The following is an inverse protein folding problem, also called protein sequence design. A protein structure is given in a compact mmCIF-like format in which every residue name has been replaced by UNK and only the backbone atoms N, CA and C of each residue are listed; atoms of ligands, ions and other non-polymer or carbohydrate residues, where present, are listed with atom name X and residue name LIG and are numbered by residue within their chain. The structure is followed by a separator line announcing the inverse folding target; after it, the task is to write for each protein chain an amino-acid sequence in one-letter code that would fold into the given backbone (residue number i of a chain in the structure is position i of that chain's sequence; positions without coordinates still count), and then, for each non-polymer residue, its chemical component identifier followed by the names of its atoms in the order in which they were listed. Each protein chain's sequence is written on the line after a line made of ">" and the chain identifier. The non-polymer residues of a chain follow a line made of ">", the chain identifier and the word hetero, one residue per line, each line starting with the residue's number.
data_IF_879398969345
#
_entry.id   IF_879398969345
#
_cell.length_a   1.000
_cell.length_b   1.000
_cell.length_c   1.000
_cell.angle_alpha   90.00
_cell.angle_beta   90.00
_cell.angle_gamma   90.00
#
_symmetry.space_group_name_H-M   'P 1'
#
loop_
_entity.id
_entity.type
_entity.pdbx_description
1 polymer ?
#
# COMPACT_ATOMS: atom_id res chain seq x y z
N UNK A 1 33.90 18.38 -1.22
CA UNK A 1 34.60 18.38 -2.78
C UNK A 1 35.85 17.84 -3.18
N UNK A 2 36.86 17.38 -2.13
CA UNK A 2 37.84 16.55 -2.63
C UNK A 2 37.38 15.03 -2.66
N UNK A 3 36.51 15.12 -1.87
CA UNK A 3 36.47 13.01 -2.39
C UNK A 3 35.47 12.54 -3.22
N UNK A 4 34.77 13.39 -3.62
CA UNK A 4 33.84 13.21 -4.91
C UNK A 4 34.54 13.09 -6.13
N UNK A 5 35.15 13.62 -6.57
CA UNK A 5 36.67 13.05 -7.39
C UNK A 5 36.84 11.49 -7.52
N UNK A 6 37.43 11.46 -6.09
CA UNK A 6 37.77 10.01 -6.18
C UNK A 6 36.62 8.57 -6.66
N UNK A 7 35.53 9.22 -5.95
CA UNK A 7 34.57 8.23 -6.05
C UNK A 7 33.91 8.11 -7.05
N UNK A 8 33.84 9.37 -8.63
CA UNK A 8 33.44 9.01 -10.05
C UNK A 8 34.68 8.14 -10.52
N UNK A 9 35.78 8.39 -10.07
CA UNK A 9 37.16 7.83 -10.61
C UNK A 9 36.75 6.02 -10.51
N UNK A 10 36.79 5.79 -9.05
CA UNK A 10 36.57 4.61 -8.58
C UNK A 10 35.42 3.93 -9.39
N UNK A 11 34.36 4.42 -9.31
CA UNK A 11 33.02 4.12 -9.95
C UNK A 11 33.54 3.80 -11.48
N UNK A 12 33.73 4.86 -11.89
CA UNK A 12 34.23 4.43 -13.86
C UNK A 12 35.19 3.12 -13.69
N UNK A 13 36.11 3.24 -12.86
CA UNK A 13 37.37 2.43 -13.07
C UNK A 13 36.54 0.89 -12.86
N UNK A 14 35.83 0.28 -11.71
CA UNK A 14 34.94 -0.88 -11.21
C UNK A 14 34.18 -1.02 -12.74
N UNK A 15 33.64 -0.23 -13.69
CA UNK A 15 32.74 -0.02 -14.45
C UNK A 15 33.12 -0.34 -15.84
N UNK A 16 34.45 0.25 -16.15
CA UNK A 16 35.80 -0.26 -17.10
C UNK A 16 36.38 -1.44 -17.11
N UNK A 17 36.47 -2.01 -16.17
CA UNK A 17 36.69 -3.15 -15.63
C UNK A 17 35.41 -4.66 -16.58
N UNK A 18 34.43 -4.20 -16.12
CA UNK A 18 32.95 -4.67 -16.69
C UNK A 18 32.98 -4.77 -18.57
N UNK A 19 33.24 -3.92 -18.65
CA UNK A 19 33.26 -3.28 -20.16
C UNK A 19 33.53 -4.49 -21.22
N UNK A 20 33.22 -5.62 -21.83
CA UNK A 20 33.60 -6.49 -22.99
C UNK A 20 34.88 -5.71 -23.53
N UNK A 21 36.08 -6.69 -22.73
CA UNK A 21 36.77 -6.79 -23.97
C UNK A 21 36.85 -8.11 -24.55
N UNK A 22 37.72 -7.87 -25.57
CA UNK A 22 37.59 -8.59 -26.91
C UNK A 22 37.99 -9.81 -26.34
N UNK A 23 37.93 -11.53 -25.84
CA UNK A 23 38.35 -12.47 -25.65
C UNK A 23 38.08 -12.80 -24.25
N UNK A 24 37.91 -11.97 -23.55
CA UNK A 24 37.96 -11.93 -21.71
C UNK A 24 36.34 -12.02 -21.36
N UNK A 25 36.31 -13.27 -20.74
CA UNK A 25 35.39 -12.99 -19.36
C UNK A 25 35.59 -12.26 -18.25
N UNK A 26 34.72 -10.81 -18.06
CA UNK A 26 34.88 -9.94 -17.19
C UNK A 26 34.24 -10.84 -15.78
N UNK A 27 35.64 -10.54 -14.96
CA UNK A 27 35.36 -11.06 -13.06
C UNK A 27 34.27 -10.59 -12.75
N UNK A 28 33.49 -10.94 -12.70
CA UNK A 28 31.82 -10.47 -11.96
C UNK A 28 31.54 -10.11 -10.72
N UNK A 29 31.95 -11.24 -9.57
CA UNK A 29 32.36 -11.23 -8.50
C UNK A 29 32.79 -10.39 -7.99
N UNK A 30 34.00 -10.01 -8.25
CA UNK A 30 35.18 -8.79 -7.96
C UNK A 30 34.42 -8.08 -8.12
N UNK A 31 33.60 -7.23 -9.53
CA UNK A 31 33.06 -6.35 -9.44
C UNK A 31 32.15 -5.97 -8.28
N UNK A 32 31.05 -7.07 -8.09
CA UNK A 32 30.01 -7.15 -7.46
C UNK A 32 30.41 -6.54 -5.49
N UNK A 33 31.71 -6.92 -5.52
CA UNK A 33 32.27 -6.83 -4.18
C UNK A 33 32.78 -5.38 -4.03
N UNK A 34 33.64 -4.86 -5.40
CA UNK A 34 34.03 -3.43 -5.37
C UNK A 34 32.69 -2.81 -5.31
N UNK A 35 32.21 -2.56 -5.49
CA UNK A 35 30.68 -1.79 -5.71
C UNK A 35 30.00 -2.06 -4.07
N UNK A 36 29.80 -2.90 -3.58
CA UNK A 36 29.47 -3.04 -2.17
C UNK A 36 29.89 -2.37 -1.15
N UNK A 37 31.77 -2.66 -1.69
CA UNK A 37 32.32 -1.42 -0.31
C UNK A 37 32.40 -0.30 -0.68
N UNK A 38 32.32 0.41 -1.83
CA UNK A 38 32.31 1.58 -2.68
C UNK A 38 30.28 2.36 -1.93
N UNK A 39 29.61 1.24 -1.74
CA UNK A 39 28.03 1.59 -1.17
C UNK A 39 28.27 2.03 0.54
N UNK A 40 28.75 1.03 0.80
CA UNK A 40 28.91 1.28 2.32
C UNK A 40 30.21 2.60 2.59
N UNK A 41 30.90 2.76 2.03
CA UNK A 41 31.27 4.25 2.17
C UNK A 41 30.74 5.20 1.97
N UNK A 42 29.97 4.96 0.74
CA UNK A 42 28.92 6.44 0.75
C UNK A 42 27.69 6.42 1.67
N UNK A 43 27.66 5.31 2.02
CA UNK A 43 26.22 5.32 2.78
C UNK A 43 27.06 6.08 4.53
N UNK A 44 27.95 5.92 4.65
CA UNK A 44 29.14 6.44 5.46
C UNK A 44 29.25 8.00 5.30
N UNK A 45 29.11 8.26 3.86
CA UNK A 45 29.25 9.51 3.39
C UNK A 45 27.80 10.70 3.75
N UNK A 46 26.71 9.95 3.71
CA UNK A 46 25.62 10.27 3.95
C UNK A 46 25.32 10.66 2.27
N UNK A 47 25.81 10.09 1.30
CA UNK A 47 25.60 10.18 0.09
C UNK A 47 24.60 9.30 -0.82
N UNK A 48 23.28 9.27 -0.24
CA UNK A 48 22.20 8.62 -0.58
C UNK A 48 22.45 7.91 -2.19
N UNK A 49 22.00 8.84 -2.38
CA UNK A 49 21.87 9.00 -4.33
C UNK A 49 23.01 8.26 -4.85
N UNK A 50 24.34 8.26 -4.47
CA UNK A 50 25.15 7.51 -5.35
C UNK A 50 25.51 6.03 -4.65
N UNK A 51 25.19 6.14 -3.39
CA UNK A 51 25.14 4.75 -3.10
C UNK A 51 23.98 3.73 -3.56
N UNK A 52 22.68 4.29 -3.51
CA UNK A 52 21.68 3.89 -4.50
C UNK A 52 22.35 3.37 -6.09
N UNK A 53 22.80 3.92 -6.89
CA UNK A 53 23.29 4.30 -7.72
C UNK A 53 24.54 3.13 -7.63
N UNK A 54 25.43 2.60 -6.99
CA UNK A 54 26.47 1.44 -6.52
C UNK A 54 25.69 -0.04 -6.49
N UNK A 55 24.73 -0.01 -5.70
CA UNK A 55 23.54 -0.82 -5.54
C UNK A 55 22.99 -1.26 -6.68
N UNK A 56 22.44 -0.42 -7.54
CA UNK A 56 21.63 -0.97 -8.90
C UNK A 56 22.96 -1.39 -9.97
N UNK A 57 24.20 -0.72 -9.87
CA UNK A 57 25.06 -1.34 -10.57
C UNK A 57 25.61 -3.03 -10.08
N UNK A 58 25.06 -3.46 -8.91
CA UNK A 58 25.56 -4.67 -7.93
C UNK A 58 24.66 -5.40 -9.07
N UNK A 59 23.26 -5.12 -8.95
CA UNK A 59 21.56 -5.74 -8.86
C UNK A 59 21.64 -6.28 -10.60
N UNK A 60 21.99 -5.75 -11.36
CA UNK A 60 21.28 -5.11 -12.98
C UNK A 60 21.13 -6.73 -13.87
N UNK A 61 19.70 -6.75 -14.57
CA UNK A 61 19.93 -7.44 -15.32
C UNK A 61 18.76 -6.45 -16.62
N UNK A 62 19.11 -6.46 -17.67
CA UNK A 62 19.22 -5.95 -18.84
C UNK A 62 18.06 -4.88 -19.27
N UNK A 63 19.10 -3.82 -19.62
CA UNK A 63 17.93 -3.09 -20.94
C UNK A 63 19.06 -3.26 -21.94
N UNK A 64 18.58 -4.37 -23.27
CA UNK A 64 18.23 -4.97 -24.20
C UNK A 64 17.55 -5.51 -24.43
N UNK A 65 16.02 -5.53 -24.36
CA UNK A 65 15.22 -6.17 -25.74
C UNK A 65 14.22 -4.92 -25.78
N UNK A 66 14.36 -4.46 -27.07
CA UNK A 66 13.51 -3.85 -28.33
C UNK A 66 13.01 -2.29 -27.28
N UNK A 67 13.22 -1.01 -28.15
CA UNK A 67 12.36 0.48 -28.13
C UNK A 67 12.26 0.97 -27.21
N UNK A 68 12.53 1.95 -26.84
CA UNK A 68 12.48 3.50 -27.03
C UNK A 68 13.68 4.38 -26.57
N UNK A 69 14.22 5.59 -27.32
CA UNK A 69 15.56 6.18 -26.67
C UNK A 69 15.06 6.83 -25.69
N UNK A 70 16.69 8.05 -25.29
CA UNK A 70 16.61 8.95 -24.80
C UNK A 70 16.46 9.02 -22.98
N UNK A 71 17.40 9.32 -21.92
CA UNK A 71 18.11 9.88 -22.21
C UNK A 71 19.20 9.65 -21.40
N UNK A 72 20.90 9.20 -21.67
CA UNK A 72 21.64 9.00 -21.30
C UNK A 72 22.00 8.40 -19.63
N UNK A 73 22.25 6.59 -19.43
CA UNK A 73 23.75 6.67 -18.98
C UNK A 73 24.01 5.16 -19.97
N UNK A 74 24.96 4.55 -20.59
CA UNK A 74 25.31 3.89 -21.51
C UNK A 74 25.08 2.34 -21.08
N UNK A 75 25.22 1.48 -22.34
CA UNK A 75 24.80 -0.03 -21.57
C UNK A 75 26.32 -0.35 -21.26
N UNK A 76 26.00 -1.62 -20.21
CA UNK A 76 26.68 -2.88 -19.92
C UNK A 76 26.71 -2.09 -18.34
N UNK A 77 25.99 -3.45 -17.61
CA UNK A 77 26.55 -4.24 -16.28
C UNK A 77 25.86 -5.03 -16.32
N UNK A 78 26.10 -6.62 -16.25
CA UNK A 78 25.67 -7.77 -16.30
C UNK A 78 26.13 -8.53 -15.06
N UNK A 79 25.39 -8.04 -13.79
CA UNK A 79 26.69 -8.45 -12.69
C UNK A 79 25.93 -10.25 -11.86
N UNK A 80 24.53 -9.78 -11.55
CA UNK A 80 24.38 -10.84 -10.57
C UNK A 80 23.19 -12.40 -11.71
N UNK A 81 22.47 -12.21 -12.62
CA UNK A 81 21.91 -12.92 -13.38
C UNK A 81 22.74 -13.84 -14.41
N UNK A 82 24.00 -13.35 -14.52
CA UNK A 82 25.27 -14.28 -15.05
C UNK A 82 25.45 -15.12 -14.09
N UNK A 83 25.43 -14.76 -13.05
CA UNK A 83 25.65 -15.79 -11.82
C UNK A 83 25.15 -16.87 -11.06
N UNK A 84 23.44 -17.14 -11.69
CA UNK A 84 22.38 -17.24 -11.19
C UNK A 84 22.08 -17.40 -10.36
N UNK A 85 22.48 -16.18 -9.37
CA UNK A 85 22.34 -15.87 -7.89
C UNK A 85 21.14 -14.78 -8.22
N UNK A 86 20.14 -15.42 -7.87
CA UNK A 86 18.58 -14.70 -8.54
C UNK A 86 18.54 -14.22 -6.85
N UNK A 87 18.58 -14.77 -5.53
CA UNK A 87 18.31 -13.97 -4.24
C UNK A 87 19.15 -13.17 -4.18
N UNK A 88 20.47 -13.18 -4.61
CA UNK A 88 21.48 -12.15 -4.03
C UNK A 88 21.04 -10.46 -4.83
N UNK A 89 20.39 -10.94 -6.08
CA UNK A 89 20.20 -10.00 -6.90
C UNK A 89 19.01 -9.15 -6.52
N UNK A 90 17.99 -9.36 -6.34
CA UNK A 90 16.59 -9.07 -5.21
C UNK A 90 16.86 -8.28 -4.15
N UNK A 91 17.43 -9.09 -3.49
CA UNK A 91 18.30 -8.11 -1.91
C UNK A 91 18.92 -6.88 -2.91
N UNK A 92 20.08 -6.94 -3.56
CA UNK A 92 20.33 -5.49 -3.68
C UNK A 92 19.21 -4.46 -4.79
N UNK A 93 19.02 -5.30 -5.09
CA UNK A 93 17.44 -4.05 -5.53
C UNK A 93 16.38 -4.21 -4.65
N UNK A 94 16.10 -4.47 -3.57
CA UNK A 94 15.37 -4.31 -2.60
C UNK A 94 16.21 -3.10 -1.86
N UNK A 95 18.05 -3.29 -1.61
CA UNK A 95 18.76 -1.88 -0.81
C UNK A 95 18.97 -1.11 -1.60
N UNK A 96 18.88 -1.21 -3.13
CA UNK A 96 19.01 0.23 -3.87
C UNK A 96 17.90 0.80 -3.72
N UNK A 97 16.50 0.34 -3.95
CA UNK A 97 15.09 1.26 -3.88
C UNK A 97 15.29 1.69 -2.53
N UNK A 98 15.61 1.08 -1.18
CA UNK A 98 15.29 1.40 -0.06
C UNK A 98 15.89 3.09 0.26
N UNK A 99 17.16 2.83 -0.45
CA UNK A 99 17.84 3.93 -0.29
C UNK A 99 17.40 5.70 -1.15
N UNK A 100 16.82 5.19 -2.49
CA UNK A 100 16.65 5.83 -3.06
C UNK A 100 15.53 6.97 -2.45
N UNK A 101 14.45 6.06 -1.73
CA UNK A 101 13.28 6.09 -1.15
C UNK A 101 13.62 6.84 0.58
N UNK A 102 14.79 6.72 1.07
CA UNK A 102 15.41 7.55 1.87
C UNK A 102 15.89 9.07 1.44
N UNK A 103 16.63 8.80 0.60
CA UNK A 103 17.12 9.88 -0.57
C UNK A 103 15.80 11.31 -0.87
N UNK A 104 15.08 10.58 -1.00
CA UNK A 104 13.70 11.19 -1.37
C UNK A 104 12.96 11.61 0.15
N UNK A 105 12.91 11.16 0.95
CA UNK A 105 12.72 11.18 1.97
C UNK A 105 13.40 12.99 2.74
N UNK A 106 14.42 12.32 2.63
CA UNK A 106 15.39 13.84 2.69
C UNK A 106 15.29 14.74 2.10
N UNK A 107 15.22 14.67 0.88
CA UNK A 107 14.39 16.07 -0.32
C UNK A 107 13.52 16.56 0.50
N UNK A 108 11.91 16.02 0.32
CA UNK A 108 10.88 16.32 1.12
C UNK A 108 11.10 16.77 2.11
N UNK A 109 11.79 16.64 3.02
CA UNK A 109 12.12 17.11 4.42
C UNK A 109 12.75 18.64 4.05
N UNK A 110 13.60 18.41 3.51
CA UNK A 110 14.26 20.17 2.97
C UNK A 110 13.16 20.95 2.39
N UNK A 111 11.73 20.12 1.90
CA UNK A 111 11.16 21.05 0.49
C UNK A 111 12.12 21.50 -0.76
N UNK A 112 12.40 20.46 -0.82
CA UNK A 112 13.30 20.98 -2.17
C UNK A 112 12.20 20.84 -3.15
N UNK A 113 12.12 21.66 -4.43
CA UNK A 113 11.24 21.29 -5.35
C UNK A 113 12.50 20.50 -6.61
N UNK A 114 11.66 18.87 -6.26
CA UNK A 114 12.61 17.88 -7.28
C UNK A 114 11.47 17.32 -7.90
N UNK A 115 12.01 16.94 -9.14
CA UNK A 115 10.89 15.92 -10.17
C UNK A 115 10.92 14.42 -9.61
N UNK A 116 10.82 14.03 -8.92
CA UNK A 116 10.47 12.74 -8.50
C UNK A 116 11.78 11.59 -8.57
N UNK A 117 12.63 11.91 -8.96
CA UNK A 117 13.75 11.29 -10.19
C UNK A 117 13.97 10.11 -9.18
N UNK A 118 14.48 9.97 -7.95
CA UNK A 118 14.58 9.03 -7.16
C UNK A 118 13.43 8.39 -6.94
N UNK A 119 12.46 8.77 -6.54
CA UNK A 119 11.30 8.15 -6.31
C UNK A 119 10.91 7.37 -8.00
N UNK A 120 10.66 7.69 -9.05
CA UNK A 120 11.02 7.06 -10.10
C UNK A 120 11.91 5.89 -9.97
N UNK A 121 13.02 6.34 -9.40
CA UNK A 121 14.02 4.93 -9.79
C UNK A 121 13.69 4.01 -8.53
N UNK A 122 13.31 4.12 -7.69
CA UNK A 122 12.66 3.55 -6.31
C UNK A 122 11.83 2.89 -6.68
N UNK A 123 10.60 2.86 -7.28
CA UNK A 123 9.46 2.39 -8.39
C UNK A 123 9.92 1.37 -9.19
N UNK A 124 10.92 1.27 -9.87
CA UNK A 124 11.21 0.54 -10.80
C UNK A 124 12.34 -0.47 -10.35
N UNK A 125 12.96 -0.28 -9.44
CA UNK A 125 13.98 -0.77 -8.66
C UNK A 125 12.62 -1.93 -8.08
N UNK A 126 11.70 -1.27 -7.19
CA UNK A 126 10.71 -2.63 -6.71
C UNK A 126 10.32 -3.52 -7.61
N UNK A 127 9.90 -2.80 -8.50
CA UNK A 127 8.90 -3.61 -9.91
C UNK A 127 9.97 -4.89 -10.65
N UNK A 128 11.26 -4.44 -10.16
CA UNK A 128 12.18 -5.80 -10.58
C UNK A 128 12.49 -7.05 -9.42
N UNK A 129 12.66 -6.36 -8.56
CA UNK A 129 12.58 -7.00 -7.05
C UNK A 129 11.50 -7.85 -7.17
N UNK A 130 10.29 -7.02 -7.54
CA UNK A 130 9.23 -8.20 -6.95
C UNK A 130 8.25 -9.53 -8.32
N UNK A 131 9.12 -8.98 -9.35
CA UNK A 131 9.39 -9.71 -10.47
C UNK A 131 10.20 -10.90 -10.15
N UNK A 132 11.36 -10.37 -10.32
CA UNK A 132 12.61 -11.97 -9.31
C UNK A 132 11.85 -12.59 -8.28
N UNK A 133 10.96 -12.28 -7.09
CA UNK A 133 10.43 -12.97 -6.02
C UNK A 133 9.41 -13.94 -6.42
N UNK A 134 8.90 -13.40 -7.68
CA UNK A 134 7.63 -13.84 -8.31
C UNK A 134 8.65 -15.23 -9.11
N UNK A 135 9.04 -15.15 -9.80
CA UNK A 135 9.99 -16.05 -10.91
C UNK A 135 10.80 -17.25 -9.31
N UNK A 136 11.31 -17.11 -8.82
CA UNK A 136 11.37 -17.68 -7.57
C UNK A 136 10.51 -18.98 -6.80
N UNK A 137 9.00 -18.66 -7.17
CA UNK A 137 8.20 -19.07 -6.29
C UNK A 137 7.92 -18.60 -4.95
N UNK A 138 8.51 -17.29 -4.67
CA UNK A 138 8.10 -16.50 -3.30
C UNK A 138 7.28 -15.33 -3.29
N UNK A 139 5.80 -15.86 -3.62
CA UNK A 139 4.74 -14.07 -3.53
C UNK A 139 4.87 -13.86 -2.09
N UNK A 140 5.25 -14.36 -1.22
CA UNK A 140 4.69 -13.59 0.38
C UNK A 140 6.17 -12.64 0.39
N UNK A 141 7.65 -12.62 -0.09
CA UNK A 141 8.58 -11.80 -0.41
C UNK A 141 8.56 -11.40 -0.66
N UNK A 142 7.61 -11.53 -2.12
CA UNK A 142 7.07 -10.03 -3.10
C UNK A 142 5.79 -8.86 -2.63
N UNK A 143 5.33 -9.89 -1.76
CA UNK A 143 4.04 -8.95 -0.88
C UNK A 143 4.20 -7.70 -0.11
N UNK A 144 5.75 -8.84 0.38
CA UNK A 144 6.26 -7.46 1.59
C UNK A 144 6.69 -6.34 1.06
N UNK A 145 7.24 -6.41 -0.07
CA UNK A 145 7.57 -5.42 -1.29
C UNK A 145 6.76 -4.34 -1.50
N UNK A 146 5.71 -4.80 -2.10
CA UNK A 146 5.00 -3.94 -2.27
C UNK A 146 4.00 -3.33 -1.52
N UNK A 147 3.51 -3.89 0.00
CA UNK A 147 3.06 -3.72 1.27
C UNK A 147 4.28 -2.19 1.55
N UNK A 148 5.51 -2.42 1.55
CA UNK A 148 7.03 -1.22 1.92
C UNK A 148 6.58 -0.01 1.20
N UNK A 149 6.14 -0.60 -0.47
CA UNK A 149 6.35 0.59 -1.48
C UNK A 149 4.56 1.30 -0.70
N UNK A 150 4.13 0.76 -0.56
CA UNK A 150 2.56 1.48 -0.45
C UNK A 150 2.85 2.06 0.55
N UNK A 151 2.76 1.82 1.59
CA UNK A 151 3.46 3.03 2.69
C UNK A 151 4.48 3.66 2.58
N UNK A 152 5.09 3.43 2.18
CA UNK A 152 6.33 4.63 1.12
C UNK A 152 5.44 6.08 0.60
N UNK A 153 4.30 5.79 -0.28
CA UNK A 153 4.11 6.18 -1.07
C UNK A 153 2.29 6.78 -0.08
N UNK A 154 2.02 6.48 0.74
CA UNK A 154 0.88 6.53 1.94
C UNK A 154 1.76 8.14 2.20
N UNK A 155 2.73 7.44 2.87
CA UNK A 155 3.82 8.52 3.97
C UNK A 155 3.84 9.84 3.41
N UNK A 156 4.48 9.62 1.75
CA UNK A 156 4.60 10.58 0.69
C UNK A 156 3.18 11.21 0.16
N UNK A 157 2.25 11.22 0.75
CA UNK A 157 1.06 11.85 0.44
C UNK A 157 0.76 11.53 -1.09
N UNK A 158 0.92 10.32 -1.74
CA UNK A 158 0.49 9.63 -2.78
C UNK A 158 -0.53 8.52 -2.90
N UNK A 159 -1.61 8.50 -1.73
CA UNK A 159 -2.26 7.51 -2.24
C UNK A 159 -2.71 6.84 -3.22
N UNK A 160 -2.97 7.21 -4.17
CA UNK A 160 -4.00 7.03 -5.65
C UNK A 160 -2.52 5.99 -6.09
N UNK A 161 -1.44 6.71 -6.42
CA UNK A 161 -0.51 5.49 -6.55
C UNK A 161 -0.36 4.15 -6.01
N UNK A 162 -0.41 4.18 -4.46
CA UNK A 162 0.00 3.05 -3.46
C UNK A 162 -1.52 1.96 -3.64
N UNK A 163 -2.42 2.51 -3.48
CA UNK A 163 -3.55 1.64 -4.19
C UNK A 163 -3.60 0.37 -4.91
N UNK A 164 -2.94 1.15 -6.21
CA UNK A 164 -2.39 -0.41 -7.08
C UNK A 164 -1.29 -1.73 -6.54
N UNK A 165 -0.58 -0.83 -5.53
CA UNK A 165 0.78 -1.69 -4.98
C UNK A 165 -0.49 -2.39 -4.00
N UNK A 166 -0.84 -1.82 -3.32
CA UNK A 166 -1.49 -2.85 -2.25
C UNK A 166 -2.65 -3.99 -2.42
N UNK A 167 -3.40 -3.37 -3.95
CA UNK A 167 -4.05 -4.67 -4.78
C UNK A 167 -3.08 -5.60 -5.13
N UNK A 168 -1.88 -5.26 -5.51
CA UNK A 168 -1.40 -6.68 -5.77
C UNK A 168 -0.71 -7.75 -4.79
N UNK A 169 -0.33 -6.66 -3.42
CA UNK A 169 0.11 -7.73 -2.42
C UNK A 169 -1.28 -8.20 -2.04
N UNK A 170 -2.28 -7.63 -1.74
CA UNK A 170 -3.62 -8.62 -1.55
C UNK A 170 -3.34 -10.08 -2.62
N UNK A 171 -3.42 -9.77 -3.64
CA UNK A 171 -3.76 -10.74 -5.12
C UNK A 171 -2.10 -12.12 -4.49
N UNK A 172 -0.71 -11.58 -4.26
CA UNK A 172 -0.03 -12.37 -3.70
C UNK A 172 -0.35 -12.59 -2.55
N UNK A 173 -0.88 -12.49 -1.73
CA UNK A 173 -1.24 -13.09 -0.36
C UNK A 173 -2.36 -13.86 0.00
N UNK A 174 -2.57 -14.27 -1.32
CA UNK A 174 -4.04 -15.21 -1.41
C UNK A 174 -4.13 -16.59 -0.47
N UNK A 175 -2.89 -16.80 -0.23
CA UNK A 175 -2.50 -18.25 0.56
C UNK A 175 -2.23 -18.17 1.97
N UNK A 176 -2.14 -16.58 2.38
CA UNK A 176 -2.89 -16.27 3.99
C UNK A 176 -3.40 -15.05 4.06
N UNK A 177 -4.73 -15.74 4.52
CA UNK A 177 -5.69 -14.46 4.47
C UNK A 177 -5.57 -13.19 5.26
N UNK A 178 -5.51 -13.65 6.29
CA UNK A 178 -5.14 -12.45 7.38
C UNK A 178 -4.03 -11.23 6.45
N UNK A 179 -3.26 -11.81 6.06
CA UNK A 179 -2.34 -10.69 5.43
C UNK A 179 -2.92 -9.86 4.18
N UNK A 180 -3.85 -10.73 3.44
CA UNK A 180 -4.59 -10.30 2.52
C UNK A 180 -5.97 -9.51 2.77
N UNK A 181 -6.20 -9.56 4.42
CA UNK A 181 -7.66 -8.48 4.69
C UNK A 181 -6.58 -7.29 4.70
N UNK A 182 -5.55 -7.47 5.84
CA UNK A 182 -4.94 -6.42 6.18
C UNK A 182 -4.20 -4.97 5.15
N UNK A 183 -3.93 -6.19 3.60
CA UNK A 183 -3.53 -5.25 2.96
C UNK A 183 -5.01 -4.52 1.78
N UNK A 184 -5.74 -4.88 2.17
CA UNK A 184 -7.11 -4.88 1.30
C UNK A 184 -7.69 -3.86 2.47
N UNK A 185 -7.22 -3.72 3.79
CA UNK A 185 -7.48 -2.12 4.21
C UNK A 185 -6.61 -0.97 4.48
N UNK A 186 -5.67 -1.32 4.35
CA UNK A 186 -4.74 -0.32 3.61
C UNK A 186 -5.13 0.43 2.30
N UNK A 187 -5.49 -0.58 1.51
CA UNK A 187 -5.95 0.15 -0.11
C UNK A 187 -7.63 0.53 0.08
N UNK A 188 -8.48 0.18 1.16
CA UNK A 188 -9.88 1.09 1.37
C UNK A 188 -9.55 2.18 2.40
N UNK A 189 -8.44 2.20 3.23
CA UNK A 189 -8.07 3.52 3.64
C UNK A 189 -7.32 5.18 2.49
N UNK A 190 -6.89 4.25 1.84
CA UNK A 190 -5.87 5.04 0.87
C UNK A 190 -7.03 5.31 -0.07
N UNK A 191 -8.08 4.47 -0.70
CA UNK A 191 -9.29 5.11 -1.32
C UNK A 191 -10.19 6.14 -0.66
N UNK A 192 -10.45 5.78 0.54
CA UNK A 192 -11.38 6.67 1.34
C UNK A 192 -10.42 8.49 1.21
N UNK A 193 -9.02 8.38 1.86
CA UNK A 193 -8.21 9.43 1.23
C UNK A 193 -8.29 9.99 -0.12
N UNK A 194 -8.54 9.57 -0.95
CA UNK A 194 -8.45 9.70 -2.48
C UNK A 194 -9.83 10.18 -2.61
N UNK A 195 -10.50 9.92 -2.46
CA UNK A 195 -12.05 10.52 -2.09
C UNK A 195 -12.95 9.24 -3.22
N UNK A 196 -12.60 8.22 -3.20
CA UNK A 196 -13.07 6.93 -3.85
C UNK A 196 -14.04 6.45 -3.14
N UNK A 197 -14.97 6.81 -2.43
CA UNK A 197 -15.70 6.10 -1.47
C UNK A 197 -16.44 5.04 -2.20
N UNK A 198 -17.23 4.87 -3.69
CA UNK A 198 -17.63 3.67 -4.04
C UNK A 198 -16.48 2.28 -3.86
N UNK A 199 -15.44 2.89 -5.04
CA UNK A 199 -14.15 1.67 -4.72
C UNK A 199 -14.04 1.78 -3.27
N UNK A 200 -13.91 2.05 -2.08
CA UNK A 200 -14.01 1.65 -1.09
C UNK A 200 -15.13 0.89 -0.51
N UNK A 201 -16.05 0.66 -0.67
CA UNK A 201 -17.28 -0.07 -0.54
C UNK A 201 -16.86 -1.38 -1.17
N UNK A 202 -16.69 -1.25 -2.26
CA UNK A 202 -16.21 -2.41 -2.67
C UNK A 202 -15.39 -3.42 -2.25
N UNK A 203 -14.30 -2.42 -1.95
CA UNK A 203 -13.43 -3.51 -1.07
C UNK A 203 -13.45 -4.12 0.16
N UNK A 204 -14.69 -3.36 1.13
CA UNK A 204 -15.00 -3.67 2.29
C UNK A 204 -16.32 -4.89 1.97
N UNK A 205 -16.87 -4.65 1.24
CA UNK A 205 -17.49 -5.82 0.59
C UNK A 205 -16.66 -6.81 0.58
N UNK A 206 -15.74 -7.04 -0.77
CA UNK A 206 -14.79 -7.94 -0.63
C UNK A 206 -14.26 -8.50 0.38
N UNK A 207 -13.38 -7.72 1.89
CA UNK A 207 -13.05 -8.03 2.66
C UNK A 207 -13.88 -8.77 3.52
N UNK A 208 -15.05 -8.26 3.71
CA UNK A 208 -16.32 -9.29 4.52
C UNK A 208 -16.79 -10.52 3.98
N UNK A 209 -16.70 -10.90 2.41
CA UNK A 209 -17.12 -12.20 2.00
C UNK A 209 -15.54 -13.16 2.12
N UNK A 210 -14.31 -12.35 2.36
CA UNK A 210 -13.44 -13.34 2.61
C UNK A 210 -12.94 -13.71 3.73
N UNK A 211 -13.66 -12.52 4.68
CA UNK A 211 -13.70 -12.70 6.05
C UNK A 211 -14.86 -14.22 6.13
N UNK A 212 -15.80 -13.97 5.31
CA UNK A 212 -16.71 -15.30 6.23
C UNK A 212 -16.27 -16.41 5.17
N UNK A 213 -15.75 -16.63 3.93
CA UNK A 213 -15.48 -18.12 3.46
C UNK A 213 -14.49 -18.34 4.51
N UNK A 214 -13.24 -18.00 4.86
CA UNK A 214 -12.14 -17.96 5.21
C UNK A 214 -11.96 -18.05 6.95
N UNK A 215 -12.91 -17.44 7.71
CA UNK A 215 -13.12 -17.43 8.85
C UNK A 215 -14.17 -18.53 9.73
N UNK A 216 -14.40 -18.96 8.74
CA UNK A 216 -15.39 -20.59 9.37
C UNK A 216 -14.63 -21.67 9.51
N UNK A 217 -14.76 -21.85 11.02
CA UNK A 217 -14.20 -23.48 11.51
C UNK A 217 -15.06 -24.18 10.97
N UNK A 218 -16.45 -24.05 10.67
CA UNK A 218 -17.14 -25.18 10.34
C UNK A 218 -18.09 -24.61 8.77
N UNK A 219 -18.55 -25.24 7.91
CA UNK A 219 -19.62 -24.82 7.18
C UNK A 219 -21.08 -25.08 7.95
N UNK A 220 -21.42 -23.67 7.51
CA UNK A 220 -23.03 -23.19 8.40
C UNK A 220 -22.95 -22.93 10.50
N UNK A 221 -21.26 -22.44 10.61
CA UNK A 221 -21.44 -21.21 11.88
C UNK A 221 -21.25 -19.71 11.58
N UNK A 222 -21.92 -19.17 11.35
CA UNK A 222 -21.95 -17.52 11.51
C UNK A 222 -21.35 -16.66 12.17
N UNK A 223 -20.36 -17.41 12.65
CA UNK A 223 -19.29 -16.38 13.55
C UNK A 223 -17.91 -16.46 13.04
N UNK A 224 -17.30 -15.74 12.60
CA UNK A 224 -15.83 -15.58 12.72
C UNK A 224 -15.00 -15.82 14.32
N UNK A 225 -13.94 -16.48 13.98
CA UNK A 225 -13.14 -16.26 15.05
C UNK A 225 -11.97 -15.44 15.47
N UNK A 226 -11.85 -14.50 16.60
CA UNK A 226 -10.78 -14.30 16.61
C UNK A 226 -10.22 -12.76 15.84
N UNK A 227 -8.95 -12.50 15.82
CA UNK A 227 -8.13 -11.57 14.26
C UNK A 227 -9.82 -11.16 13.07
N UNK A 228 -10.26 -12.18 12.83
CA UNK A 228 -11.61 -11.99 11.96
C UNK A 228 -12.84 -11.24 12.50
N UNK A 229 -13.11 -11.72 13.86
CA UNK A 229 -13.76 -10.71 14.47
C UNK A 229 -13.60 -9.19 14.36
N UNK A 230 -12.42 -8.63 14.79
CA UNK A 230 -12.06 -7.47 15.39
C UNK A 230 -11.98 -6.68 13.52
N UNK A 231 -11.47 -7.78 12.76
CA UNK A 231 -11.77 -7.23 11.15
C UNK A 231 -12.85 -6.84 10.78
N UNK A 232 -13.75 -7.09 10.84
CA UNK A 232 -15.36 -7.52 10.84
C UNK A 232 -15.73 -6.60 11.24
N UNK A 233 -15.72 -6.43 12.26
CA UNK A 233 -15.69 -5.09 13.34
C UNK A 233 -15.73 -4.27 12.61
N UNK A 234 -14.69 -3.75 12.25
CA UNK A 234 -13.99 -2.34 11.71
C UNK A 234 -14.39 -2.17 10.36
N UNK A 235 -14.49 -3.37 9.33
CA UNK A 235 -15.16 -3.28 7.92
C UNK A 235 -16.81 -3.02 8.11
N UNK A 236 -17.49 -3.33 8.98
CA UNK A 236 -18.66 -3.18 9.13
C UNK A 236 -19.12 -1.57 9.54
N UNK A 237 -18.36 -1.09 10.63
CA UNK A 237 -18.47 0.49 11.13
C UNK A 237 -18.11 1.12 9.89
N UNK A 238 -17.01 0.75 9.60
CA UNK A 238 -16.50 2.04 8.01
C UNK A 238 -17.93 1.46 6.54
N UNK A 239 -18.11 0.62 6.63
CA UNK A 239 -19.81 0.40 5.85
C UNK A 239 -20.48 1.38 6.29
N UNK A 240 -20.96 1.37 7.08
CA UNK A 240 -22.23 2.02 7.47
C UNK A 240 -21.86 3.61 7.22
N UNK A 241 -20.90 3.68 8.12
CA UNK A 241 -20.15 5.66 7.85
C UNK A 241 -20.23 5.67 5.93
N UNK A 242 -19.74 4.96 5.29
CA UNK A 242 -19.61 5.18 4.28
C UNK A 242 -21.08 5.11 3.36
N UNK A 243 -21.84 4.33 3.44
CA UNK A 243 -23.32 3.83 3.14
C UNK A 243 -23.88 5.14 3.40
N UNK A 244 -24.17 5.59 4.85
CA UNK A 244 -24.48 7.11 5.46
C UNK A 244 -23.67 8.28 4.06
N UNK A 245 -22.79 8.28 4.21
CA UNK A 245 -22.49 9.05 3.44
C UNK A 245 -22.72 9.59 1.82
N UNK A 246 -22.85 8.17 1.30
CA UNK A 246 -22.93 8.12 -0.54
C UNK A 246 -24.63 8.14 -0.61
N UNK A 247 -25.52 7.69 0.27
CA UNK A 247 -27.52 7.54 0.30
C UNK A 247 -27.69 6.86 -1.34
N UNK A 248 -26.66 5.77 -1.61
CA UNK A 248 -26.76 5.61 -3.07
C UNK A 248 -28.14 4.76 -3.66
N UNK A 249 -28.33 5.30 -4.80
CA UNK A 249 -29.80 5.06 -5.04
C UNK A 249 -30.11 3.52 -5.14
N UNK A 250 -31.30 2.74 -4.80
CA UNK A 250 -31.72 1.07 -4.56
C UNK A 250 -31.22 0.64 -5.90
N UNK A 251 -30.94 1.22 -7.19
CA UNK A 251 -30.56 0.38 -8.17
C UNK A 251 -29.18 0.03 -7.95
N UNK A 252 -28.22 0.90 -7.24
CA UNK A 252 -26.76 0.51 -7.47
C UNK A 252 -26.65 0.01 -6.02
N UNK A 253 -27.30 -0.47 -5.00
CA UNK A 253 -27.51 -1.26 -3.84
C UNK A 253 -27.24 -2.52 -4.26
N UNK A 254 -25.92 -3.32 -3.77
CA UNK A 254 -26.12 -4.51 -3.61
C UNK A 254 -26.73 -4.96 -2.52
N UNK A 255 -26.85 -5.95 -3.02
CA UNK A 255 -27.93 -6.94 -1.72
C UNK A 255 -27.36 -7.19 -0.43
N UNK A 256 -26.18 -7.08 -0.17
CA UNK A 256 -25.27 -7.28 1.22
C UNK A 256 -25.21 -5.92 1.61
N UNK A 257 -25.08 -4.65 0.86
CA UNK A 257 -25.68 -3.72 1.45
C UNK A 257 -26.87 -3.13 2.12
N UNK A 258 -27.98 -3.96 0.96
CA UNK A 258 -29.65 -3.54 1.76
C UNK A 258 -29.67 -4.38 3.40
N UNK A 259 -29.00 -5.69 3.13
CA UNK A 259 -29.03 -6.05 4.04
C UNK A 259 -28.46 -5.77 5.90
N UNK A 260 -27.47 -5.27 5.28
CA UNK A 260 -26.51 -4.16 6.78
C UNK A 260 -27.94 -3.09 7.39
N UNK A 261 -28.01 -2.07 6.23
CA UNK A 261 -29.13 -1.09 5.85
C UNK A 261 -30.38 -1.78 7.01
N UNK A 262 -30.77 -3.06 6.54
CA UNK A 262 -32.01 -3.39 7.05
C UNK A 262 -31.86 -3.66 8.84
N UNK A 263 -30.37 -4.63 8.67
CA UNK A 263 -29.93 -4.57 10.44
C UNK A 263 -30.16 -3.33 10.96
N UNK A 264 -29.26 -2.35 10.86
CA UNK A 264 -29.43 -0.79 11.63
C UNK A 264 -30.80 0.11 11.33
N UNK A 265 -31.80 -0.68 10.84
CA UNK A 265 -33.54 0.04 10.08
C UNK A 265 -34.07 -0.13 11.45
N UNK A 266 -35.53 0.73 11.59
CA UNK A 266 -36.26 0.62 12.59
C UNK A 266 -36.74 -0.62 12.67
N UNK A 267 -36.93 -1.40 12.05
CA UNK A 267 -37.99 -2.91 11.67
C UNK A 267 -36.59 -4.09 12.78
N UNK A 268 -35.27 -4.53 12.83
CA UNK A 268 -34.91 -5.16 13.48
C UNK A 268 -35.07 -4.96 15.43
N UNK A 269 -35.99 -4.74 15.61
CA UNK A 269 -35.91 -5.00 17.52
C UNK A 269 -35.78 -6.85 17.60
N UNK A 270 -35.57 -7.69 16.93
CA UNK A 270 -35.64 -8.79 17.25
C UNK A 270 -34.02 -8.96 17.74
N UNK A 271 -33.94 -9.47 19.30
CA UNK A 271 -32.98 -9.88 19.76
C UNK A 271 -32.19 -11.23 18.66
N UNK A 272 -32.78 -11.52 17.68
CA UNK A 272 -31.60 -12.38 16.94
C UNK A 272 -30.85 -11.41 15.86
N UNK A 273 -31.30 -10.40 15.99
CA UNK A 273 -30.29 -9.58 15.25
C UNK A 273 -28.97 -8.83 15.78
N UNK A 274 -28.33 -9.46 17.16
CA UNK A 274 -27.17 -8.96 17.63
C UNK A 274 -25.98 -9.18 16.64
N UNK A 275 -25.43 -8.73 15.90
CA UNK A 275 -24.13 -8.53 15.47
C UNK A 275 -23.39 -9.02 16.52
N UNK A 276 -22.64 -9.98 16.77
CA UNK A 276 -22.33 -11.08 17.75
C UNK A 276 -20.52 -10.55 18.19
N UNK A 277 -20.23 -9.93 17.17
CA UNK A 277 -19.11 -9.33 16.95
C UNK A 277 -18.63 -7.61 16.92
N UNK A 278 -19.78 -7.21 17.49
CA UNK A 278 -19.42 -5.39 17.88
C UNK A 278 -20.31 -5.78 19.22
N UNK A 279 -19.18 -4.23 19.59
CA UNK A 279 -19.91 -3.77 21.25
C UNK A 279 -21.40 -3.82 21.17
N UNK A 280 -22.17 -3.78 22.19
CA UNK A 280 -22.98 -3.36 22.25
C UNK A 280 -23.53 -1.26 21.93
N UNK A 281 -22.68 -1.27 22.99
CA UNK A 281 -22.54 0.32 22.68
C UNK A 281 -22.41 1.07 21.64
N UNK A 282 -21.31 0.33 20.49
CA UNK A 282 -21.02 0.73 19.26
C UNK A 282 -22.09 0.71 18.40
N UNK A 283 -22.58 -0.66 18.63
CA UNK A 283 -23.90 -1.11 18.14
C UNK A 283 -25.07 0.00 17.82
N UNK A 284 -25.72 0.07 19.19
CA UNK A 284 -26.58 1.04 19.42
C UNK A 284 -26.40 2.58 19.03
N UNK A 285 -25.14 2.99 19.06
CA UNK A 285 -24.80 4.00 18.53
C UNK A 285 -24.62 4.18 17.12
N UNK A 286 -24.38 3.62 16.69
CA UNK A 286 -24.75 3.51 15.13
C UNK A 286 -26.17 3.20 14.58
N UNK A 287 -26.96 2.47 14.98
CA UNK A 287 -28.37 2.52 15.09
C UNK A 287 -28.75 4.16 15.35
N UNK A 288 -28.72 4.57 16.23
CA UNK A 288 -29.23 6.38 16.37
C UNK A 288 -28.16 7.03 15.04
N UNK A 289 -27.38 6.81 14.89
CA UNK A 289 -26.90 7.49 13.41
C UNK A 289 -27.46 7.49 12.54
N UNK A 290 -27.85 6.40 12.14
CA UNK A 290 -28.72 6.00 10.69
C UNK A 290 -29.53 6.92 11.16
N UNK A 291 -30.42 6.62 12.31
CA UNK A 291 -32.04 7.59 12.23
C UNK A 291 -31.71 8.86 12.39
N UNK A 292 -30.39 9.24 12.72
CA UNK A 292 -30.29 11.00 12.66
C UNK A 292 -30.29 11.37 11.94
N UNK A 293 -29.53 10.16 10.63
CA UNK A 293 -29.40 10.88 9.28
C UNK A 293 -30.64 10.75 8.00
N UNK A 294 -31.42 9.72 8.71
CA UNK A 294 -32.90 9.34 8.05
C UNK A 294 -33.76 10.59 7.94
N UNK A 295 -33.48 10.75 9.44
CA UNK A 295 -34.50 12.16 10.21
C UNK A 295 -34.04 13.46 9.53
N UNK A 296 -32.51 13.66 9.35
CA UNK A 296 -31.78 14.73 9.02
C UNK A 296 -31.80 15.30 10.38
N UNK A 297 -31.65 14.90 11.54
CA UNK A 297 -31.76 15.56 12.57
C UNK A 297 -30.10 16.63 12.90
N UNK A 298 -29.30 17.71 12.49
CA UNK A 298 -28.17 17.83 12.70
C UNK A 298 -27.78 18.06 14.03
N UNK A 299 -28.67 18.25 14.69
CA UNK A 299 -28.43 18.37 16.47
C UNK A 299 -28.05 17.35 17.43
N UNK A 300 -29.01 16.13 16.85
CA UNK A 300 -28.20 14.64 17.35
C UNK A 300 -27.51 14.11 16.36
N UNK A 301 -27.11 14.23 15.42
CA UNK A 301 -25.16 14.17 14.78
C UNK A 301 -24.22 14.34 15.33
N UNK A 302 -24.60 16.08 15.81
CA UNK A 302 -23.33 16.57 16.32
C UNK A 302 -22.58 15.98 17.95
N UNK A 303 -23.86 15.84 18.64
CA UNK A 303 -23.87 14.68 20.34
C UNK A 303 -23.21 13.64 19.75
N UNK A 304 -24.06 12.82 19.18
CA UNK A 304 -23.61 11.60 18.85
C UNK A 304 -22.03 11.54 18.15
N UNK A 305 -20.99 12.34 17.55
CA UNK A 305 -19.81 12.47 17.12
C UNK A 305 -19.05 12.53 18.16
N UNK A 306 -19.45 13.49 19.50
CA UNK A 306 -19.05 13.31 20.57
C UNK A 306 -18.43 12.34 21.02
N UNK A 307 -19.52 11.61 21.34
CA UNK A 307 -19.83 10.10 22.01
C UNK A 307 -19.20 8.82 21.30
N UNK A 308 -18.99 9.22 19.75
CA UNK A 308 -18.77 8.34 19.01
C UNK A 308 -17.20 8.20 19.07
N UNK A 309 -16.43 9.39 19.28
CA UNK A 309 -15.28 9.79 19.11
C UNK A 309 -14.05 9.00 19.68
N UNK A 310 -14.59 8.98 21.18
CA UNK A 310 -13.31 7.25 21.88
C UNK A 310 -13.21 6.20 21.43
N UNK A 311 -14.42 6.44 21.13
CA UNK A 311 -15.19 4.63 20.71
C UNK A 311 -14.52 4.27 19.21
N UNK A 312 -14.37 4.75 17.97
CA UNK A 312 -13.85 4.75 17.26
C UNK A 312 -12.18 4.88 16.29
N UNK A 313 -12.04 4.68 15.30
CA UNK A 313 -10.60 4.69 14.89
C UNK A 313 -10.51 6.04 14.15
N UNK A 314 -9.23 6.64 13.71
CA UNK A 314 -9.07 7.86 13.83
C UNK A 314 -9.37 8.14 11.38
N UNK A 315 -8.94 7.05 11.30
CA UNK A 315 -9.85 6.76 9.54
C UNK A 315 -11.46 6.89 9.64
N UNK A 316 -12.31 5.97 10.74
CA UNK A 316 -13.65 6.11 10.86
C UNK A 316 -14.53 7.34 11.34
N UNK A 317 -13.69 8.33 12.51
CA UNK A 317 -13.49 8.96 12.99
C UNK A 317 -13.51 10.60 11.33
N UNK A 318 -12.88 10.22 10.38
CA UNK A 318 -12.62 10.91 9.50
C UNK A 318 -13.70 10.49 8.70
N UNK A 319 -14.24 9.62 8.83
CA UNK A 319 -15.59 9.13 7.59
C UNK A 319 -16.70 10.34 7.95
N UNK A 320 -17.03 9.76 9.65
CA UNK A 320 -17.94 10.53 10.14
C UNK A 320 -18.16 12.00 10.21
N UNK A 321 -17.00 12.64 10.32
CA UNK A 321 -16.81 13.87 10.18
C UNK A 321 -17.41 14.45 9.05
N UNK A 322 -16.76 13.87 7.59
CA UNK A 322 -18.11 13.99 6.38
C UNK A 322 -18.77 13.78 6.23
N UNK A 323 -19.83 12.87 7.01
CA UNK A 323 -21.09 12.51 7.16
C UNK A 323 -21.81 13.33 7.54
N UNK A 324 -21.10 14.31 9.03
CA UNK A 324 -22.09 15.03 9.49
C UNK A 324 -21.73 16.47 8.53
N UNK A 325 -20.61 16.90 7.91
CA UNK A 325 -20.35 18.18 6.95
C UNK A 325 -21.12 18.15 5.63
N UNK A 326 -21.59 17.18 5.15
CA UNK A 326 -22.54 16.88 4.04
C UNK A 326 -23.60 16.98 4.57
N UNK A 327 -24.18 16.75 6.00
CA UNK A 327 -25.75 16.91 6.62
C UNK A 327 -25.83 18.50 6.49
N UNK A 328 -24.98 19.07 7.39
CA UNK A 328 -24.74 20.70 7.70
C UNK A 328 -24.88 21.62 6.53
N UNK A 329 -24.02 20.80 5.35
CA UNK A 329 -23.78 21.81 4.36
C UNK A 329 -24.00 21.15 3.32
N UNK A 330 -25.27 20.89 2.45
CA UNK A 330 -25.33 19.62 1.10
C UNK A 330 -24.50 19.99 0.52
N UNK A 331 -23.21 19.49 0.41
CA UNK A 331 -22.35 20.25 -0.96
C UNK A 331 -23.38 19.79 -2.43
N UNK A 332 -23.82 20.43 -3.30
CA UNK A 332 -24.19 20.43 -4.37
C UNK A 332 -23.38 20.04 -5.88
N UNK A 333 -22.42 19.38 -5.14
CA UNK A 333 -21.57 19.59 -5.88
C UNK A 333 -21.28 17.40 -6.39
N UNK A 334 -22.05 17.01 -7.38
CA UNK A 334 -22.27 15.67 -7.71
C UNK A 334 -20.65 15.44 -7.63
N UNK A 335 -20.61 14.39 -7.04
CA UNK A 335 -19.75 13.34 -7.80
C UNK A 335 -20.03 12.78 -9.15
#
# INVERSE_FOLDING_TARGET
>A
MAAEGDFLTRYRAVSNKLKKRFLRKPNVAEASEQFGQLAKELKQQDCLQYAAFCNLAMARPILTRGEVPCIQPPPLCRCEQTLFNAPGEALALTDAARLFLLSERENRALQAPGFDEHLQAALNCYSFAIKVYIEMNQPVMAASLCLELGNALKEMNRPGEAIVHFQRAAELQTQMPIESLLSQWEMAACKILTRDYDGALAVLSEMQLTCQERGLLLPGTNTPVGAFMDLMAKCEISRVLLLMLLEPPPQKLLPEHAQTLERYAWESFDSHSQVTFLAENIFLLLQSVVMACQEKDTESLKSLQIELWPLLSAEENHLLHLVVQERITPSGQGI
#
